data_IF_790851076310
#
_entry.id   IF_790851076310
#
_cell.length_a   1.000
_cell.length_b   1.000
_cell.length_c   1.000
_cell.angle_alpha   90.00
_cell.angle_beta   90.00
_cell.angle_gamma   90.00
#
_symmetry.space_group_name_H-M   'P 1'
#
loop_
_entity.id
_entity.type
_entity.pdbx_description
1 polymer ?
#
# COMPACT_ATOMS: atom_id res chain seq x y z
N UNK A 1 -41.01 48.97 1.52
CA UNK A 1 -40.17 48.43 2.57
C UNK A 1 -40.00 46.01 1.79
N UNK A 2 -38.86 46.28 1.35
CA UNK A 2 -38.93 44.95 0.74
C UNK A 2 -37.79 44.48 1.56
N UNK A 3 -37.91 43.51 2.16
CA UNK A 3 -37.05 42.33 2.77
C UNK A 3 -36.51 41.34 2.00
N UNK A 4 -35.11 41.66 1.75
CA UNK A 4 -34.14 40.28 0.62
C UNK A 4 -33.96 39.57 1.84
N UNK A 5 -34.54 38.15 1.94
CA UNK A 5 -33.66 37.30 2.72
C UNK A 5 -32.71 36.84 2.00
N UNK A 6 -31.17 36.67 2.60
CA UNK A 6 -30.08 36.14 1.79
C UNK A 6 -30.22 34.85 2.60
N UNK A 7 -30.41 34.22 0.99
CA UNK A 7 -30.29 32.25 2.05
C UNK A 7 -28.96 32.11 1.92
N UNK A 8 -28.03 31.82 2.59
CA UNK A 8 -26.57 31.52 2.76
C UNK A 8 -26.78 29.97 2.67
N UNK A 9 -26.24 29.74 1.45
CA UNK A 9 -25.95 28.26 1.58
C UNK A 9 -24.82 27.78 2.29
N UNK A 10 -24.59 27.07 3.35
CA UNK A 10 -23.77 26.35 4.21
C UNK A 10 -23.41 25.35 3.14
N UNK A 11 -22.36 25.31 2.41
CA UNK A 11 -21.62 24.52 1.64
C UNK A 11 -21.02 23.71 2.86
N UNK A 12 -21.47 22.58 3.41
CA UNK A 12 -21.15 21.54 3.93
C UNK A 12 -20.38 20.62 3.34
N UNK A 13 -18.72 21.03 2.94
CA UNK A 13 -18.20 20.03 2.37
C UNK A 13 -17.83 18.54 3.59
N UNK A 14 -18.47 17.51 3.32
CA UNK A 14 -18.00 16.81 3.81
C UNK A 14 -16.34 16.45 4.28
N UNK A 15 -16.11 16.30 5.63
CA UNK A 15 -14.78 16.47 5.71
C UNK A 15 -14.05 15.23 4.67
N UNK A 16 -13.53 14.98 3.81
CA UNK A 16 -12.60 13.78 3.34
C UNK A 16 -11.81 13.19 4.75
N UNK A 17 -11.98 12.29 5.51
CA UNK A 17 -11.37 11.79 6.27
C UNK A 17 -10.55 11.09 5.63
N UNK A 18 -8.93 11.71 5.78
CA UNK A 18 -7.66 10.61 5.96
C UNK A 18 -7.01 10.34 7.04
N UNK A 19 -6.96 8.55 7.14
CA UNK A 19 -5.99 8.44 8.37
C UNK A 19 -4.29 8.29 7.66
N UNK A 20 -3.50 8.52 8.18
CA UNK A 20 -2.14 8.43 7.23
C UNK A 20 -1.20 7.67 8.56
N UNK A 21 0.04 7.08 7.85
CA UNK A 21 0.36 6.40 9.08
C UNK A 21 1.99 6.95 8.32
N UNK A 22 3.06 6.62 9.11
CA UNK A 22 4.49 7.15 8.51
C UNK A 22 4.97 6.20 8.79
N UNK A 23 6.32 5.38 8.25
CA UNK A 23 7.53 4.91 8.64
C UNK A 23 8.70 5.30 7.86
N UNK A 24 9.32 5.58 8.90
CA UNK A 24 11.04 5.47 8.70
C UNK A 24 11.72 4.34 8.16
N UNK A 25 12.28 4.33 7.10
CA UNK A 25 12.82 3.44 6.13
C UNK A 25 14.23 3.27 6.60
N UNK A 26 14.85 2.02 7.04
CA UNK A 26 16.29 1.88 7.42
C UNK A 26 17.66 0.52 6.95
N UNK A 27 18.30 0.61 6.57
CA UNK A 27 19.42 -0.32 6.89
C UNK A 27 20.52 -0.53 7.59
N UNK A 28 20.63 -1.53 8.18
CA UNK A 28 21.86 -1.19 8.98
C UNK A 28 21.88 -0.27 10.10
N UNK A 29 20.91 0.06 10.06
CA UNK A 29 20.46 1.56 11.53
C UNK A 29 20.37 2.44 11.03
N UNK A 30 20.67 2.72 9.83
CA UNK A 30 20.43 4.32 8.65
C UNK A 30 19.70 4.01 8.37
N UNK A 31 18.84 5.29 8.87
CA UNK A 31 17.47 5.77 7.79
C UNK A 31 18.23 6.35 6.35
N UNK A 32 17.00 5.83 5.56
CA UNK A 32 17.47 6.77 4.20
C UNK A 32 16.37 6.96 3.43
N UNK A 33 15.06 7.02 4.41
CA UNK A 33 13.90 7.19 3.34
C UNK A 33 12.96 7.34 4.39
N UNK A 34 11.47 7.61 3.90
CA UNK A 34 10.18 7.24 4.56
C UNK A 34 9.19 6.16 3.22
N UNK A 35 7.98 6.14 4.20
CA UNK A 35 7.05 5.50 3.40
C UNK A 35 5.73 6.14 4.30
N UNK A 36 5.05 6.73 3.53
CA UNK A 36 3.55 7.30 3.63
C UNK A 36 2.41 6.30 3.89
N UNK A 37 1.56 6.00 4.28
CA UNK A 37 0.49 5.49 3.54
C UNK A 37 -0.94 5.86 3.89
N UNK A 38 -1.93 5.92 3.32
CA UNK A 38 -3.08 7.11 3.46
C UNK A 38 -3.99 5.78 3.10
N UNK A 39 -5.11 5.85 3.91
CA UNK A 39 -6.54 5.68 3.30
C UNK A 39 -7.57 7.10 3.57
N UNK A 40 -8.09 7.09 2.68
CA UNK A 40 -9.75 8.18 2.14
C UNK A 40 -10.53 7.56 1.92
N UNK A 41 -11.51 8.39 2.05
CA UNK A 41 -12.90 7.61 1.09
C UNK A 41 -13.04 8.80 -0.13
N UNK A 42 -13.24 8.11 -1.24
CA UNK A 42 -13.55 8.86 -2.56
C UNK A 42 -14.39 9.40 -2.72
N UNK A 43 -15.90 9.09 -2.03
CA UNK A 43 -17.22 9.03 -2.04
C UNK A 43 -17.81 7.59 -1.30
N UNK A 44 -18.74 8.16 -0.77
CA UNK A 44 -19.54 7.22 0.33
C UNK A 44 -19.34 5.77 0.44
N UNK A 45 -18.95 5.21 -0.92
CA UNK A 45 -18.56 3.82 -0.95
C UNK A 45 -18.10 3.48 -1.39
N UNK A 46 -16.64 4.22 -2.19
CA UNK A 46 -15.34 4.24 -3.09
C UNK A 46 -14.54 4.58 -1.82
N UNK A 47 -13.78 3.34 -1.00
CA UNK A 47 -12.22 3.35 0.01
C UNK A 47 -11.01 3.55 -1.28
N UNK A 48 -10.00 4.56 -0.75
CA UNK A 48 -8.57 4.54 -1.49
C UNK A 48 -7.51 4.50 -0.60
N UNK A 49 -6.93 3.82 -0.90
CA UNK A 49 -5.83 3.59 0.26
C UNK A 49 -4.27 3.67 -0.70
N UNK A 50 -3.44 4.05 -0.12
CA UNK A 50 -2.05 5.10 -1.09
C UNK A 50 -0.88 4.44 -0.55
N UNK A 51 0.04 4.45 -0.97
CA UNK A 51 1.28 4.18 -0.52
C UNK A 51 2.49 5.18 -1.35
N UNK A 52 3.03 5.92 -0.53
CA UNK A 52 4.48 6.53 -1.00
C UNK A 52 5.14 5.76 -0.06
N UNK A 53 6.51 5.68 -1.10
CA UNK A 53 7.87 5.85 -0.27
C UNK A 53 8.94 6.35 -1.21
N UNK A 54 10.11 6.61 -0.42
CA UNK A 54 11.47 7.39 -1.47
C UNK A 54 12.23 7.58 -0.32
N UNK A 55 13.59 7.31 -0.69
CA UNK A 55 14.41 6.82 -0.19
C UNK A 55 16.15 7.47 -1.32
N UNK A 56 16.79 7.60 -0.32
CA UNK A 56 18.40 7.97 -0.99
C UNK A 56 19.65 7.21 -0.16
N UNK A 57 20.03 6.06 -0.85
CA UNK A 57 21.31 5.14 -0.52
C UNK A 57 22.45 6.53 -0.52
N UNK A 58 23.35 7.22 0.37
CA UNK A 58 24.54 7.42 -0.57
C UNK A 58 25.44 7.03 0.52
N UNK A 59 26.00 5.63 0.26
CA UNK A 59 27.12 4.83 1.01
C UNK A 59 28.45 5.15 0.01
N UNK A 60 29.32 5.30 0.69
CA UNK A 60 30.87 5.59 -0.38
C UNK A 60 31.02 5.31 -1.89
N UNK A 61 30.55 4.25 -2.49
CA UNK A 61 30.39 4.14 -3.92
C UNK A 61 29.27 3.77 -4.77
N UNK A 62 28.17 3.86 -3.82
CA UNK A 62 26.74 3.30 -3.96
C UNK A 62 25.86 4.77 -3.92
N UNK A 63 25.69 5.20 -4.80
CA UNK A 63 24.38 6.26 -4.51
C UNK A 63 23.24 5.54 -5.57
N UNK A 64 22.20 5.62 -4.64
CA UNK A 64 20.53 4.90 -5.12
C UNK A 64 19.76 5.92 -4.69
N UNK A 65 18.79 6.17 -5.84
CA UNK A 65 17.64 6.84 -5.28
C UNK A 65 16.12 6.33 -5.59
N UNK A 66 15.41 5.71 -4.89
CA UNK A 66 13.92 4.74 -5.03
C UNK A 66 13.02 5.57 -4.89
N UNK A 67 11.73 5.43 -5.67
CA UNK A 67 10.91 5.50 -5.12
C UNK A 67 9.84 4.78 -5.47
N UNK A 68 8.34 4.37 -4.43
CA UNK A 68 7.70 3.54 -4.96
C UNK A 68 6.10 4.25 -4.42
N UNK A 69 5.59 3.85 -5.33
CA UNK A 69 3.95 4.49 -5.52
C UNK A 69 2.80 3.15 -5.38
N UNK A 70 1.83 2.98 -4.85
CA UNK A 70 0.77 2.49 -4.65
C UNK A 70 -0.69 2.45 -4.15
N UNK A 71 -1.76 2.35 -5.38
CA UNK A 71 -2.82 2.88 -4.86
C UNK A 71 -4.14 1.83 -5.58
N UNK A 72 -4.77 1.47 -4.53
CA UNK A 72 -6.09 0.55 -4.41
C UNK A 72 -7.07 0.89 -4.29
N UNK A 73 -8.49 0.43 -4.75
CA UNK A 73 -10.08 1.14 -4.81
C UNK A 73 -10.57 -0.12 -4.60
N UNK A 74 -11.42 0.26 -3.40
CA UNK A 74 -12.01 -0.85 -3.30
C UNK A 74 -13.80 0.19 -3.17
N UNK A 75 -14.87 -0.64 -3.66
CA UNK A 75 -16.10 -0.16 -3.44
C UNK A 75 -17.28 -1.04 -3.13
N UNK A 76 -17.39 -0.63 -2.06
CA UNK A 76 -18.18 -2.20 -1.09
C UNK A 76 -17.37 -2.88 -0.92
N UNK A 77 -16.37 -3.15 -0.19
CA UNK A 77 -15.66 -4.30 -0.43
C UNK A 77 -15.03 -5.17 -1.09
N UNK A 78 -15.06 -4.64 -2.54
CA UNK A 78 -14.78 -5.18 -3.62
C UNK A 78 -13.42 -4.42 -4.32
N UNK A 79 -12.19 -4.94 -4.81
CA UNK A 79 -11.13 -3.94 -5.44
C UNK A 79 -11.48 -3.60 -7.06
N UNK A 80 -11.90 -2.56 -7.35
CA UNK A 80 -12.06 -2.05 -8.09
C UNK A 80 -10.65 -1.77 -9.23
N UNK A 81 -9.88 -1.58 -8.73
CA UNK A 81 -8.18 -1.11 -9.63
C UNK A 81 -7.33 -1.54 -8.27
N UNK A 82 -6.17 -1.67 -8.62
CA UNK A 82 -4.63 -1.45 -8.24
C UNK A 82 -3.69 -0.89 -9.28
N UNK A 83 -2.83 -0.04 -8.75
CA UNK A 83 -1.82 -0.07 -9.56
C UNK A 83 -0.42 0.26 -8.47
N UNK A 84 0.54 -0.14 -8.84
CA UNK A 84 1.61 -0.20 -8.44
C UNK A 84 3.03 0.56 -9.50
N UNK A 85 4.28 1.45 -8.59
CA UNK A 85 5.20 2.19 -9.80
C UNK A 85 6.59 1.67 -8.84
N UNK A 86 6.97 1.37 -9.18
CA UNK A 86 8.63 1.60 -8.62
C UNK A 86 9.70 2.17 -9.83
N UNK A 87 10.77 3.45 -8.97
CA UNK A 87 11.54 4.02 -10.10
C UNK A 87 12.71 3.96 -9.27
N UNK A 88 13.75 3.69 -9.74
CA UNK A 88 15.44 3.90 -9.59
C UNK A 88 16.24 4.40 -10.40
N UNK A 89 16.65 6.15 -9.34
CA UNK A 89 17.71 6.94 -10.40
C UNK A 89 16.16 7.50 -10.71
N UNK A 90 15.21 7.68 -10.97
CA UNK A 90 14.16 8.90 -11.78
C UNK A 90 13.48 7.95 -12.66
N UNK A 91 14.27 6.64 -13.36
CA UNK A 91 13.73 5.68 -14.31
C UNK A 91 12.84 4.69 -14.08
N UNK A 92 11.43 4.40 -14.91
CA UNK A 92 10.75 3.46 -14.37
C UNK A 92 11.41 2.08 -14.63
N UNK A 93 11.59 1.32 -13.08
CA UNK A 93 11.64 0.13 -13.03
C UNK A 93 11.18 -1.02 -12.83
N UNK A 94 9.73 -0.75 -13.25
CA UNK A 94 9.17 -1.93 -12.77
C UNK A 94 6.83 -1.05 -12.38
N UNK A 95 6.31 -1.78 -13.55
CA UNK A 95 4.89 -1.05 -13.02
C UNK A 95 3.73 -1.84 -13.25
N UNK A 96 2.75 -1.71 -13.13
CA UNK A 96 1.61 -2.69 -12.91
C UNK A 96 -0.02 -1.82 -12.83
N UNK A 97 -0.73 -2.04 -13.53
CA UNK A 97 -2.10 -1.07 -13.07
C UNK A 97 -3.05 -2.38 -13.40
N UNK A 98 -4.15 -2.52 -12.68
CA UNK A 98 -5.02 -4.14 -12.82
C UNK A 98 -6.37 -3.10 -12.82
N UNK A 99 -7.17 -3.74 -13.49
CA UNK A 99 -8.70 -2.88 -13.75
C UNK A 99 -9.73 -3.93 -13.39
N UNK A 100 -10.68 -3.98 -12.96
CA UNK A 100 -11.78 -5.11 -12.94
C UNK A 100 -12.73 -4.23 -14.16
N UNK A 101 -13.10 -5.28 -15.16
CA UNK A 101 -13.97 -4.98 -16.44
C UNK A 101 -15.62 -5.58 -15.79
N UNK A 102 -15.94 -6.37 -14.66
CA UNK A 102 -16.96 -7.09 -14.58
C UNK A 102 -17.23 -8.36 -14.52
N UNK A 103 -16.00 -9.11 -14.67
CA UNK A 103 -15.89 -10.21 -14.73
C UNK A 103 -14.51 -11.04 -14.30
N UNK A 104 -13.56 -10.23 -14.77
CA UNK A 104 -12.31 -10.37 -14.65
C UNK A 104 -11.58 -9.25 -14.49
N UNK A 105 -10.10 -9.54 -13.90
CA UNK A 105 -8.98 -8.17 -13.36
C UNK A 105 -8.16 -8.79 -14.54
N UNK A 106 -8.15 -7.61 -15.68
CA UNK A 106 -7.41 -7.22 -16.46
C UNK A 106 -5.62 -6.59 -15.83
N UNK A 107 -4.65 -7.43 -15.99
CA UNK A 107 -3.78 -6.84 -15.45
C UNK A 107 -2.27 -6.24 -16.74
N UNK A 108 -2.04 -4.58 -16.96
CA UNK A 108 -1.41 -4.44 -17.75
C UNK A 108 -0.08 -4.04 -16.72
N UNK A 109 0.89 -4.64 -17.67
CA UNK A 109 2.19 -4.69 -16.50
C UNK A 109 3.40 -4.39 -17.71
N UNK A 110 4.82 -3.93 -16.94
CA UNK A 110 6.51 -3.92 -17.53
C UNK A 110 6.66 -5.25 -18.04
N UNK A 111 6.03 -6.22 -17.30
CA UNK A 111 6.44 -7.96 -17.57
C UNK A 111 5.84 -8.39 -18.64
N UNK A 112 4.45 -8.00 -19.18
CA UNK A 112 3.53 -8.39 -19.57
C UNK A 112 1.97 -8.58 -19.25
N UNK A 113 1.20 -8.62 -20.27
CA UNK A 113 -0.37 -8.59 -19.73
C UNK A 113 -1.03 -9.83 -19.59
N UNK A 114 -2.04 -9.77 -18.49
CA UNK A 114 -2.45 -10.97 -17.90
C UNK A 114 -4.07 -10.92 -17.47
N UNK A 115 -4.30 -11.76 -17.09
CA UNK A 115 -5.88 -11.76 -16.42
C UNK A 115 -6.25 -13.07 -14.97
N UNK A 116 -6.79 -12.57 -14.01
CA UNK A 116 -7.42 -13.08 -13.15
C UNK A 116 -8.89 -13.32 -12.62
N UNK A 117 -9.42 -13.97 -12.17
CA UNK A 117 -10.84 -13.72 -11.87
C UNK A 117 -10.77 -14.23 -10.20
N UNK A 118 -9.90 -14.13 -9.30
CA UNK A 118 -9.90 -14.61 -8.00
C UNK A 118 -10.35 -13.29 -7.78
N UNK A 119 -11.32 -12.88 -6.75
CA UNK A 119 -11.93 -11.51 -6.45
C UNK A 119 -10.79 -11.33 -4.89
N UNK A 120 -10.07 -10.02 -4.91
CA UNK A 120 -9.08 -9.68 -4.04
C UNK A 120 -9.72 -9.02 -2.76
N UNK A 121 -10.24 -9.90 -1.71
CA UNK A 121 -11.09 -9.31 -0.77
C UNK A 121 -10.22 -8.35 0.32
N UNK A 122 -9.25 -8.58 0.45
CA UNK A 122 -8.03 -8.02 1.49
C UNK A 122 -6.69 -8.12 0.56
N UNK A 123 -5.93 -6.51 0.57
CA UNK A 123 -4.77 -6.47 0.32
C UNK A 123 -3.73 -6.08 1.24
N UNK A 124 -2.62 -5.94 0.30
CA UNK A 124 -1.45 -5.54 1.42
C UNK A 124 -1.59 -4.04 1.62
N UNK A 125 -2.11 -3.24 0.94
CA UNK A 125 -2.39 -1.26 1.35
C UNK A 125 -3.20 -1.68 2.74
N UNK A 126 -4.54 -2.73 2.62
CA UNK A 126 -5.68 -2.56 3.73
C UNK A 126 -4.86 -2.82 4.88
N UNK A 127 -3.96 -3.73 5.05
CA UNK A 127 -3.58 -4.50 6.47
C UNK A 127 -2.50 -3.36 6.88
N UNK A 128 -1.95 -2.29 6.88
CA UNK A 128 -1.60 -1.11 7.42
C UNK A 128 -2.90 -0.73 8.45
N UNK A 129 -4.22 -0.49 8.18
CA UNK A 129 -5.19 0.05 8.62
C UNK A 129 -6.20 -0.75 9.44
N UNK A 130 -6.31 -2.45 9.01
CA UNK A 130 -6.42 -3.39 9.66
C UNK A 130 -6.15 -4.18 9.52
N UNK A 131 -4.95 -4.56 10.17
CA UNK A 131 -3.78 -5.97 10.11
C UNK A 131 -4.44 -7.29 10.63
N UNK A 132 -5.74 -7.93 10.28
CA UNK A 132 -6.66 -8.85 11.00
C UNK A 132 -5.72 -9.89 9.72
N UNK A 133 -5.02 -11.07 10.65
CA UNK A 133 -4.71 -12.32 10.07
C UNK A 133 -5.73 -13.18 10.18
N UNK A 134 -7.03 -13.43 9.12
CA UNK A 134 -8.06 -14.32 9.43
C UNK A 134 -7.59 -15.11 7.61
N UNK A 135 -7.03 -13.99 7.16
CA UNK A 135 -7.35 -14.54 5.45
C UNK A 135 -5.51 -15.01 5.34
N UNK A 136 -5.63 -16.36 4.46
CA UNK A 136 -4.34 -17.25 4.33
C UNK A 136 -3.57 -16.52 2.96
N UNK A 137 -4.60 -15.71 2.40
CA UNK A 137 -3.80 -15.12 1.31
C UNK A 137 -4.28 -13.80 1.35
N UNK A 138 -3.46 -12.84 0.70
CA UNK A 138 -3.48 -11.32 0.56
C UNK A 138 -3.01 -10.98 -0.63
N UNK A 139 -3.57 -9.86 -1.25
CA UNK A 139 -3.19 -9.63 -2.97
C UNK A 139 -2.13 -8.40 -2.55
N UNK A 140 -1.28 -8.72 -3.15
CA UNK A 140 0.21 -8.61 -3.39
C UNK A 140 -0.16 -7.10 -4.66
N UNK A 141 -0.12 -5.64 -4.59
CA UNK A 141 -0.20 -5.07 -5.53
C UNK A 141 0.88 -5.11 -6.11
N UNK A 142 2.28 -4.94 -5.82
CA UNK A 142 3.45 -4.98 -6.15
C UNK A 142 3.67 -5.95 -7.35
N UNK A 143 3.13 -7.10 -7.35
CA UNK A 143 3.32 -8.23 -8.10
C UNK A 143 1.55 -8.70 -8.81
N UNK A 144 0.92 -7.99 -8.20
CA UNK A 144 -0.34 -8.26 -9.36
C UNK A 144 -0.80 -9.82 -8.74
N UNK A 145 -0.63 -10.41 -7.74
CA UNK A 145 -0.71 -11.57 -7.35
C UNK A 145 -1.11 -12.00 -5.74
N UNK A 146 -1.63 -13.14 -5.71
CA UNK A 146 -1.60 -13.61 -3.92
C UNK A 146 -0.51 -13.82 -3.61
N UNK A 147 -0.11 -13.40 -2.37
CA UNK A 147 0.81 -13.52 -1.46
C UNK A 147 0.40 -14.81 -0.38
N UNK A 148 1.04 -15.57 0.57
CA UNK A 148 0.78 -16.41 1.02
C UNK A 148 0.59 -16.06 3.20
N UNK A 149 0.03 -16.17 3.79
CA UNK A 149 0.39 -15.62 5.56
C UNK A 149 0.76 -16.47 5.79
N UNK A 150 2.37 -16.99 5.90
CA UNK A 150 3.04 -18.12 6.55
C UNK A 150 3.18 -18.50 8.12
N UNK A 151 3.14 -17.39 8.90
CA UNK A 151 3.28 -17.17 10.05
C UNK A 151 2.55 -16.18 11.03
N UNK A 152 2.19 -16.94 12.32
CA UNK A 152 1.26 -15.86 12.49
C UNK A 152 1.47 -16.41 14.34
N UNK A 153 1.03 -15.24 14.67
CA UNK A 153 1.25 -15.18 16.40
C UNK A 153 0.54 -13.64 17.04
N UNK A 154 0.24 -13.90 18.08
CA UNK A 154 -0.26 -12.40 18.91
C UNK A 154 0.78 -11.10 18.13
N UNK A 155 2.16 -11.57 18.19
CA UNK A 155 2.95 -10.31 17.94
C UNK A 155 3.28 -10.00 16.22
N UNK A 156 2.70 -10.63 15.67
CA UNK A 156 2.67 -10.61 13.93
C UNK A 156 2.39 -11.73 13.10
N UNK A 157 2.63 -11.38 11.68
CA UNK A 157 2.68 -12.27 10.82
C UNK A 157 3.90 -12.26 9.50
N UNK A 158 3.66 -13.22 8.63
CA UNK A 158 4.97 -13.11 7.78
C UNK A 158 4.53 -13.31 6.24
N UNK A 159 4.50 -12.63 5.48
CA UNK A 159 3.75 -12.58 3.99
C UNK A 159 5.49 -12.94 2.89
N UNK A 160 4.69 -14.06 2.49
CA UNK A 160 5.14 -15.33 1.50
C UNK A 160 4.85 -14.63 0.38
N UNK A 161 5.94 -14.07 -1.14
CA UNK A 161 5.44 -13.53 -2.38
C UNK A 161 6.21 -14.45 -3.18
N UNK A 162 5.14 -14.61 -4.10
CA UNK A 162 5.50 -15.97 -5.58
C UNK A 162 6.46 -15.65 -6.16
N UNK A 163 7.61 -14.49 -5.83
CA UNK A 163 9.34 -14.16 -6.03
C UNK A 163 9.66 -15.30 -5.10
N UNK A 164 9.43 -15.41 -4.01
CA UNK A 164 9.68 -15.99 -3.03
C UNK A 164 10.55 -15.12 -1.88
N UNK A 165 10.26 -13.82 -1.65
CA UNK A 165 10.32 -12.54 -1.39
C UNK A 165 9.58 -12.70 0.22
N UNK A 166 9.76 -12.16 1.35
CA UNK A 166 9.44 -12.63 2.40
C UNK A 166 9.18 -10.99 3.47
N UNK A 167 8.15 -10.60 3.68
CA UNK A 167 7.92 -9.40 4.59
C UNK A 167 7.39 -9.91 5.63
N UNK A 168 8.08 -9.75 7.15
CA UNK A 168 7.36 -9.78 8.48
C UNK A 168 6.99 -8.27 9.09
N UNK A 169 5.75 -8.53 9.39
CA UNK A 169 4.78 -7.79 10.26
C UNK A 169 4.76 -7.82 11.89
N UNK A 170 5.04 -6.56 12.79
CA UNK A 170 5.52 -6.87 14.03
C UNK A 170 4.18 -6.02 14.39
N UNK A 171 3.73 -6.47 15.41
CA UNK A 171 2.23 -5.69 15.82
C UNK A 171 2.56 -5.07 16.98
N UNK A 172 1.89 -4.15 17.24
CA UNK A 172 2.00 -3.82 18.77
C UNK A 172 0.51 -2.97 18.82
N UNK A 173 -0.41 -3.94 20.28
CA UNK A 173 -1.49 -3.36 20.29
C UNK A 173 -2.68 -3.53 19.55
N UNK A 174 -2.10 -4.49 18.57
CA UNK A 174 -2.95 -4.46 16.97
C UNK A 174 -2.90 -3.35 16.10
N UNK A 175 -1.67 -2.84 16.17
CA UNK A 175 -1.43 -2.10 14.80
C UNK A 175 -0.14 -2.31 14.29
N UNK A 176 0.20 -2.31 12.69
CA UNK A 176 1.60 -2.59 12.73
C UNK A 176 2.31 -1.85 13.08
N UNK A 177 3.38 -1.67 14.18
CA UNK A 177 4.87 -1.10 14.39
C UNK A 177 5.59 -0.92 13.70
N UNK A 178 6.35 -2.36 13.04
CA UNK A 178 7.40 -2.46 12.73
C UNK A 178 6.95 -3.36 11.11
N UNK A 179 8.12 -3.44 9.96
CA UNK A 179 7.98 -4.54 9.21
C UNK A 179 9.14 -4.46 8.81
N UNK A 180 9.51 -5.85 8.32
CA UNK A 180 11.07 -5.74 7.82
C UNK A 180 10.92 -6.67 6.33
N UNK A 181 11.47 -6.28 5.24
CA UNK A 181 11.49 -6.88 4.39
C UNK A 181 12.87 -7.57 4.03
N UNK A 182 12.46 -8.77 3.78
CA UNK A 182 14.12 -9.80 3.67
C UNK A 182 14.38 -9.64 2.26
N UNK A 183 15.77 -8.94 2.37
CA UNK A 183 16.34 -8.61 0.71
C UNK A 183 17.56 -9.40 0.91
N UNK A 184 18.20 -9.79 -0.64
CA UNK A 184 19.23 -10.84 -0.68
C UNK A 184 20.23 -10.05 -0.23
N UNK A 185 20.52 -8.98 0.07
CA UNK A 185 21.72 -7.95 0.42
C UNK A 185 21.79 -7.46 1.97
N UNK A 186 20.24 -7.37 2.36
CA UNK A 186 20.21 -6.67 3.68
C UNK A 186 18.44 -6.33 3.81
N UNK A 187 18.26 -6.22 5.26
CA UNK A 187 17.24 -6.36 5.80
C UNK A 187 16.98 -4.93 5.39
N UNK A 188 15.39 -4.51 5.18
CA UNK A 188 14.94 -3.01 5.35
C UNK A 188 14.29 -3.20 6.11
N UNK A 189 14.00 -2.44 7.31
CA UNK A 189 13.22 -2.20 8.28
C UNK A 189 12.65 -0.65 8.17
N UNK A 190 11.17 -0.53 8.30
CA UNK A 190 10.44 0.03 8.38
C UNK A 190 9.72 0.62 9.94
N UNK A 191 10.13 1.25 10.37
CA UNK A 191 9.05 1.76 11.78
C UNK A 191 8.45 2.43 11.72
N UNK A 192 7.65 2.69 12.52
CA UNK A 192 6.15 3.66 12.20
C UNK A 192 6.81 4.38 13.41
N UNK A 193 6.37 5.74 12.74
CA UNK A 193 6.95 7.13 13.78
C UNK A 193 5.97 8.03 13.69
N UNK A 194 4.38 7.77 14.25
CA UNK A 194 3.44 8.49 14.55
C UNK A 194 2.84 7.81 15.46
#
# INVERSE_FOLDING_TARGET
>A
MRISILLSFLLIGNPIFAEEITFDMSVWGFTFGQMVVTKSMENDSTELYTLNASGKVNFLWMKKEGSTSYAVRFRNGKMLSSSYRCRVNGEMDYWNEVAYDGEKYNVESSKGDRDFTEIPEYTVLALYFNPVIEHERIYCEAESEFSSVTSRNEQGFELSCTDGSKTSYHLKEGQIEMLEIHASLANVKMKRVD
#
